data_IF_224160474638
#
_entry.id   IF_224160474638
#
_cell.length_a   1.000
_cell.length_b   1.000
_cell.length_c   1.000
_cell.angle_alpha   90.00
_cell.angle_beta   90.00
_cell.angle_gamma   90.00
#
_symmetry.space_group_name_H-M   'P 1'
#
loop_
_entity.id
_entity.type
_entity.pdbx_description
1 polymer ?
#
# COMPACT_ATOMS: atom_id res chain seq x y z
N UNK A 1 29.06 0.63 -5.23
CA UNK A 1 28.43 -0.55 -4.46
C UNK A 1 27.26 -0.09 -4.35
N UNK A 2 25.78 -0.43 -4.07
CA UNK A 2 24.76 -0.24 -3.94
C UNK A 2 24.79 0.15 -2.44
N UNK A 3 23.87 1.22 -2.34
CA UNK A 3 24.27 2.13 -0.75
C UNK A 3 22.69 1.35 -0.05
N UNK A 4 22.50 1.04 0.65
CA UNK A 4 21.34 1.13 1.35
C UNK A 4 20.89 1.80 2.52
N UNK A 5 19.64 1.96 2.62
CA UNK A 5 18.93 2.93 3.84
C UNK A 5 19.29 2.35 4.78
N UNK A 6 19.92 3.07 6.15
CA UNK A 6 20.50 2.35 7.24
C UNK A 6 19.65 2.72 8.05
N UNK A 7 18.72 2.44 9.37
CA UNK A 7 18.41 2.93 10.52
C UNK A 7 19.44 4.14 11.15
N UNK A 8 19.10 4.76 11.46
CA UNK A 8 19.33 6.61 11.95
C UNK A 8 19.02 7.28 13.37
N UNK A 9 18.70 6.23 14.42
CA UNK A 9 18.07 6.05 15.48
C UNK A 9 18.58 7.40 16.17
N UNK A 10 19.20 8.56 15.74
CA UNK A 10 19.45 9.45 16.39
C UNK A 10 18.61 10.76 15.82
N UNK A 11 18.14 10.03 14.72
CA UNK A 11 16.67 11.29 14.17
C UNK A 11 15.24 11.33 14.55
N UNK A 12 14.90 10.60 15.23
CA UNK A 12 13.62 10.29 16.12
C UNK A 12 13.71 10.28 16.89
N UNK A 13 12.53 9.41 17.88
CA UNK A 13 12.37 8.84 18.85
C UNK A 13 11.92 7.21 18.70
N UNK A 14 12.47 6.64 17.59
CA UNK A 14 11.96 5.47 16.98
C UNK A 14 11.01 4.96 16.48
N UNK A 15 9.80 5.63 16.94
CA UNK A 15 8.33 5.32 16.57
C UNK A 15 7.91 5.16 15.09
N UNK A 16 7.45 4.18 14.73
CA UNK A 16 6.71 4.46 13.67
C UNK A 16 5.71 5.46 13.46
N UNK A 17 5.47 5.88 12.07
CA UNK A 17 4.95 7.07 11.71
C UNK A 17 4.08 6.90 10.34
N UNK A 18 2.85 7.40 10.11
CA UNK A 18 1.69 7.04 8.82
C UNK A 18 2.47 7.83 8.25
N UNK A 19 2.62 7.69 6.80
CA UNK A 19 3.82 8.23 5.54
C UNK A 19 2.46 9.07 4.80
N UNK A 20 2.39 10.40 5.23
CA UNK A 20 1.67 11.47 5.19
C UNK A 20 2.33 11.72 3.81
N UNK A 21 3.20 12.30 3.64
CA UNK A 21 4.03 12.86 2.35
C UNK A 21 3.93 11.88 0.94
N UNK A 22 4.33 10.65 1.39
CA UNK A 22 4.05 9.40 0.33
C UNK A 22 2.34 9.35 -0.07
N UNK A 23 1.63 9.61 0.59
CA UNK A 23 0.08 9.34 0.55
C UNK A 23 -0.60 10.42 -0.50
N UNK A 24 0.09 11.94 -0.04
CA UNK A 24 -0.54 13.00 -0.90
C UNK A 24 0.44 12.63 -2.31
N UNK A 25 0.94 12.07 -2.78
CA UNK A 25 1.86 11.50 -3.76
C UNK A 25 1.16 10.46 -4.63
N UNK A 26 0.29 9.63 -3.96
CA UNK A 26 -0.03 8.84 -4.68
C UNK A 26 -1.49 9.40 -6.05
N UNK A 27 -1.25 10.32 -6.20
CA UNK A 27 -1.91 10.32 -7.38
C UNK A 27 -1.29 9.33 -8.68
N UNK A 28 -0.33 9.02 -8.81
CA UNK A 28 0.45 7.76 -9.10
C UNK A 28 1.81 7.60 -8.30
N UNK A 29 1.93 6.11 -8.94
CA UNK A 29 3.38 5.51 -8.22
C UNK A 29 4.42 6.09 -8.16
N UNK A 30 5.09 6.86 -9.36
CA UNK A 30 6.10 7.71 -9.53
C UNK A 30 6.09 8.74 -8.90
N UNK A 31 5.35 9.49 -8.54
CA UNK A 31 5.06 10.93 -7.83
C UNK A 31 5.33 10.17 -6.30
N UNK A 32 4.90 9.06 -5.63
CA UNK A 32 4.91 8.46 -4.43
C UNK A 32 5.96 8.24 -3.81
N UNK A 33 6.41 7.11 -4.87
CA UNK A 33 8.03 6.74 -4.78
C UNK A 33 9.35 7.71 -4.98
N UNK A 34 9.01 8.81 -5.89
CA UNK A 34 9.82 9.96 -5.43
C UNK A 34 10.10 10.85 -4.11
N UNK A 35 8.59 11.12 -3.71
CA UNK A 35 8.35 11.87 -2.57
C UNK A 35 8.86 10.86 -1.69
N UNK A 36 8.52 9.53 -1.10
CA UNK A 36 8.98 8.91 -0.19
C UNK A 36 10.40 8.87 -0.25
N UNK A 37 11.61 8.97 -1.55
CA UNK A 37 12.71 8.80 -1.51
C UNK A 37 13.22 10.19 -1.12
N UNK A 38 12.92 11.13 -0.99
CA UNK A 38 13.17 12.77 -0.78
C UNK A 38 12.80 12.70 0.73
N UNK A 39 11.70 12.24 1.50
CA UNK A 39 11.47 12.06 2.92
C UNK A 39 11.94 11.26 3.99
N UNK A 40 12.76 10.07 2.91
CA UNK A 40 13.34 9.13 4.04
C UNK A 40 14.66 10.04 4.76
N UNK A 41 15.41 10.99 4.74
CA UNK A 41 16.13 11.58 5.54
C UNK A 41 15.88 11.84 7.21
N UNK A 42 14.02 12.56 6.84
CA UNK A 42 13.85 12.70 7.67
C UNK A 42 13.10 11.62 9.05
N UNK A 43 13.30 10.81 8.34
CA UNK A 43 12.99 9.17 9.50
C UNK A 43 13.86 8.30 10.07
N UNK A 44 13.49 7.99 10.82
CA UNK A 44 14.84 7.13 11.83
C UNK A 44 15.44 5.56 10.27
N UNK A 45 14.01 4.85 10.58
CA UNK A 45 14.10 3.78 9.42
C UNK A 45 12.39 3.73 8.86
N UNK A 46 12.28 4.66 7.47
CA UNK A 46 11.09 4.88 6.51
C UNK A 46 10.42 3.51 6.64
N UNK A 47 11.33 1.95 6.42
CA UNK A 47 10.44 1.09 6.64
C UNK A 47 9.48 0.28 7.25
N UNK A 48 9.53 0.99 8.51
CA UNK A 48 8.44 1.11 9.60
C UNK A 48 6.93 1.93 9.46
N UNK A 49 7.45 2.82 8.42
CA UNK A 49 6.06 3.95 8.24
C UNK A 49 5.04 3.15 7.57
N UNK A 50 3.70 3.60 8.42
CA UNK A 50 2.91 2.78 7.58
C UNK A 50 2.30 3.73 5.99
N UNK A 51 2.46 2.86 5.33
CA UNK A 51 2.00 3.60 3.92
C UNK A 51 1.21 3.13 3.53
N UNK A 52 0.02 3.71 2.63
CA UNK A 52 -1.13 3.91 2.12
C UNK A 52 -1.79 4.39 1.01
N UNK A 53 -3.31 4.66 0.51
CA UNK A 53 -3.46 5.39 -0.68
C UNK A 53 -4.58 5.77 -0.28
N UNK A 54 -6.24 5.17 0.16
CA UNK A 54 -7.02 5.31 0.75
C UNK A 54 -7.12 5.62 2.52
N UNK A 55 -7.83 6.54 2.94
CA UNK A 55 -7.72 6.40 4.19
C UNK A 55 -9.21 6.71 4.81
N UNK A 56 -9.79 6.58 5.97
CA UNK A 56 -10.90 7.02 6.58
C UNK A 56 -11.15 8.62 6.30
N UNK A 57 -10.21 9.64 6.20
CA UNK A 57 -9.64 10.97 6.19
C UNK A 57 -10.01 11.24 4.55
N UNK A 58 -9.11 10.83 3.80
CA UNK A 58 -8.50 11.39 2.62
C UNK A 58 -8.26 10.48 1.48
N UNK A 59 -8.25 10.29 0.09
CA UNK A 59 -7.53 9.96 -0.85
C UNK A 59 -6.35 10.76 -1.22
N UNK A 60 -5.69 10.37 -2.32
CA UNK A 60 -4.32 10.96 -2.71
C UNK A 60 -4.96 12.98 -3.15
N UNK A 61 -5.73 12.88 -4.18
CA UNK A 61 -6.75 14.03 -4.59
C UNK A 61 -7.49 14.15 -3.42
N UNK A 62 -7.53 15.25 -2.45
CA UNK A 62 -8.04 15.61 -1.28
C UNK A 62 -9.06 14.93 -0.29
N UNK A 63 -10.37 15.51 -0.33
CA UNK A 63 -11.41 14.58 0.87
C UNK A 63 -12.35 13.06 -0.17
N UNK A 64 -11.54 12.97 -1.08
CA UNK A 64 -12.13 12.11 -1.57
C UNK A 64 -11.39 10.74 -1.64
N UNK A 65 -11.88 9.44 -2.19
CA UNK A 65 -11.40 8.16 -2.44
C UNK A 65 -10.93 8.56 -3.65
N UNK A 66 -9.83 7.87 -3.90
CA UNK A 66 -8.69 7.49 -5.03
C UNK A 66 -9.72 7.68 -6.04
N UNK A 67 -10.07 8.49 -7.51
CA UNK A 67 -10.48 8.27 -8.81
C UNK A 67 -9.54 8.00 -9.48
N UNK A 68 -8.49 7.57 -9.42
CA UNK A 68 -7.71 7.04 -10.37
C UNK A 68 -8.32 5.48 -11.37
N UNK A 69 -7.27 5.34 -12.40
CA UNK A 69 -7.86 4.04 -13.03
C UNK A 69 -7.42 2.60 -12.27
N UNK A 70 -8.21 1.66 -12.82
CA UNK A 70 -8.02 0.30 -12.24
C UNK A 70 -6.43 0.28 -12.31
N UNK A 71 -5.73 0.53 -13.58
CA UNK A 71 -4.53 0.43 -13.99
C UNK A 71 -3.67 1.11 -12.68
N UNK A 72 -4.33 2.33 -12.38
CA UNK A 72 -3.09 3.46 -12.08
C UNK A 72 -3.57 3.29 -10.07
N UNK A 73 -4.37 2.60 -9.74
CA UNK A 73 -4.28 1.52 -8.78
C UNK A 73 -3.68 0.44 -8.44
N UNK A 74 -3.51 -0.43 -9.62
CA UNK A 74 -2.98 -1.62 -9.71
C UNK A 74 -1.30 -0.92 -8.96
N UNK A 75 -0.95 -0.26 -10.14
CA UNK A 75 0.51 0.70 -9.92
C UNK A 75 1.12 1.20 -8.68
N UNK A 76 -0.01 1.93 -7.89
CA UNK A 76 -0.04 2.46 -6.45
C UNK A 76 0.04 1.23 -5.79
N UNK A 77 -0.92 0.54 -5.58
CA UNK A 77 -0.52 -0.93 -5.21
C UNK A 77 0.88 -2.35 -5.07
N UNK A 78 1.34 -1.93 -6.54
CA UNK A 78 2.80 -2.64 -6.40
C UNK A 78 3.62 -1.66 -5.92
N UNK A 79 3.76 -0.34 -5.72
CA UNK A 79 4.66 0.65 -4.84
C UNK A 79 4.48 0.22 -3.55
N UNK A 80 3.53 0.30 -2.82
CA UNK A 80 2.82 -0.25 -1.88
C UNK A 80 3.52 -1.18 -0.97
N UNK A 81 3.16 -2.27 -1.78
CA UNK A 81 3.62 -3.73 -1.69
C UNK A 81 4.74 -3.96 -1.67
N UNK A 82 5.90 -3.45 -2.34
CA UNK A 82 7.07 -3.81 -3.00
C UNK A 82 7.95 -2.98 -2.54
N UNK A 83 7.99 -1.35 -2.44
CA UNK A 83 8.98 -0.66 -1.79
C UNK A 83 9.49 -0.36 -0.66
N UNK A 84 8.77 0.14 0.29
CA UNK A 84 9.08 0.19 2.15
C UNK A 84 7.99 0.25 2.53
N UNK A 85 7.51 0.29 3.76
CA UNK A 85 7.00 0.77 5.03
C UNK A 85 6.02 -0.56 5.56
N UNK A 86 4.87 -0.52 5.78
CA UNK A 86 3.76 -1.26 6.34
C UNK A 86 3.00 -1.10 5.41
N UNK A 87 2.80 -1.49 4.36
CA UNK A 87 1.11 -1.57 3.59
C UNK A 87 -0.18 -1.50 4.70
N UNK A 88 -1.10 -0.62 4.29
CA UNK A 88 -2.45 -0.57 4.92
C UNK A 88 -3.38 -0.21 3.40
N UNK A 89 -4.57 -0.74 3.82
CA UNK A 89 -5.59 -0.66 3.03
C UNK A 89 -6.62 -0.46 3.46
N UNK A 90 -7.16 0.61 2.91
CA UNK A 90 -8.65 1.00 3.54
C UNK A 90 -9.61 0.14 3.07
N UNK A 91 -10.39 -0.32 3.38
CA UNK A 91 -11.89 -0.97 2.82
C UNK A 91 -12.41 -1.08 1.84
N UNK A 92 -12.59 -1.71 1.16
CA UNK A 92 -13.40 -1.47 -0.04
C UNK A 92 -12.14 -0.93 -1.30
N UNK A 93 -10.66 -0.19 -0.99
CA UNK A 93 -9.96 0.07 -2.24
C UNK A 93 -9.93 -1.17 -3.21
N UNK A 94 -10.05 -2.95 -2.74
CA UNK A 94 -9.75 -3.56 -3.45
C UNK A 94 -10.98 -4.07 -4.76
N UNK A 95 -11.97 -2.94 -4.70
CA UNK A 95 -13.13 -2.91 -5.61
C UNK A 95 -13.35 -1.57 -5.98
N UNK A 96 -12.37 -0.57 -5.66
CA UNK A 96 -12.74 1.17 -6.31
C UNK A 96 -13.67 1.28 -5.68
N UNK A 97 -14.28 1.27 -4.26
CA UNK A 97 -15.79 1.07 -4.34
C UNK A 97 -15.77 2.76 -3.69
N UNK A 98 -16.95 3.58 -3.90
CA UNK A 98 -17.05 4.67 -3.77
C UNK A 98 -16.06 5.70 -3.94
N UNK A 99 -15.74 5.00 -5.53
CA UNK A 99 -14.43 5.63 -6.28
C UNK A 99 -14.75 7.30 -6.69
N UNK A 100 -13.67 8.07 -6.36
CA UNK A 100 -14.48 9.74 -6.33
C UNK A 100 -15.16 10.35 -5.41
N UNK A 101 -15.83 9.13 -4.69
CA UNK A 101 -16.73 9.97 -3.71
C UNK A 101 -15.93 10.62 -2.48
N UNK A 102 -16.59 11.59 -2.15
CA UNK A 102 -15.96 12.79 -1.02
C UNK A 102 -15.88 11.80 0.27
N UNK A 103 -15.15 11.93 1.44
CA UNK A 103 -15.29 11.17 2.57
C UNK A 103 -16.05 11.91 3.37
N UNK A 104 -15.97 13.44 3.70
CA UNK A 104 -16.53 13.83 4.71
C UNK A 104 -17.39 15.21 3.72
N UNK A 105 -18.49 14.76 4.09
CA UNK A 105 -19.88 16.04 3.19
C UNK A 105 -20.47 16.49 4.35
N UNK A 106 -20.02 16.96 5.59
CA UNK A 106 -20.25 17.96 6.61
C UNK A 106 -21.61 16.92 7.63
N UNK A 107 -21.37 17.10 9.02
CA UNK A 107 -22.25 16.75 9.88
C UNK A 107 -23.71 16.35 9.78
N UNK A 108 -24.58 16.62 8.38
CA UNK A 108 -25.76 16.33 7.96
C UNK A 108 -25.74 15.42 6.90
N UNK A 109 -24.74 14.92 6.87
CA UNK A 109 -25.15 13.52 5.21
C UNK A 109 -25.13 12.49 5.99
N UNK A 110 -25.56 11.59 5.00
CA UNK A 110 -26.01 9.98 5.57
C UNK A 110 -24.50 9.49 4.96
N UNK A 111 -24.23 8.89 5.60
CA UNK A 111 -22.79 7.91 5.33
C UNK A 111 -22.71 7.32 4.48
N UNK A 112 -23.92 6.83 4.33
CA UNK A 112 -24.28 6.04 2.87
C UNK A 112 -23.95 6.42 1.46
N UNK A 113 -23.99 8.03 1.56
CA UNK A 113 -23.32 9.28 0.22
C UNK A 113 -21.57 9.05 0.48
N UNK A 114 -20.97 8.77 1.60
CA UNK A 114 -19.79 9.32 1.52
C UNK A 114 -19.13 8.17 1.51
N UNK A 115 -17.25 8.22 1.13
CA UNK A 115 -16.58 7.33 1.03
C UNK A 115 -16.40 6.52 2.05
N UNK A 116 -17.10 7.06 3.37
CA UNK A 116 -17.13 6.23 4.59
C UNK A 116 -18.24 5.09 4.27
N UNK A 117 -19.09 5.01 3.10
CA UNK A 117 -20.49 3.89 3.17
C UNK A 117 -20.00 2.59 3.60
N UNK A 118 -21.07 2.14 3.88
CA UNK A 118 -21.09 0.83 4.25
C UNK A 118 -20.58 -0.15 3.42
N UNK A 119 -19.84 -0.92 4.10
CA UNK A 119 -19.36 -2.14 2.98
C UNK A 119 -19.66 -3.42 2.87
N UNK A 120 -20.13 -3.59 3.84
CA UNK A 120 -20.39 -5.36 4.59
C UNK A 120 -21.09 -6.07 3.54
N UNK A 121 -22.04 -5.62 3.03
CA UNK A 121 -22.60 -6.44 2.03
C UNK A 121 -22.31 -6.74 0.67
N UNK A 122 -20.86 -6.48 0.48
CA UNK A 122 -19.69 -6.82 -0.61
C UNK A 122 -19.16 -8.25 0.04
N UNK A 123 -19.08 -8.54 1.96
CA UNK A 123 -18.54 -9.14 2.04
C UNK A 123 -19.86 -10.59 2.73
N UNK A 124 -20.96 -10.36 2.02
CA UNK A 124 -21.76 -11.65 2.88
C UNK A 124 -21.82 -12.68 2.03
N UNK A 125 -21.51 -13.72 2.98
CA UNK A 125 -21.44 -15.56 2.27
C UNK A 125 -20.31 -15.73 3.25
N UNK A 126 -19.59 -16.85 3.00
CA UNK A 126 -19.10 -17.69 3.43
C UNK A 126 -17.74 -17.78 2.68
N UNK A 127 -16.52 -17.41 3.20
CA UNK A 127 -15.45 -17.77 2.90
C UNK A 127 -14.07 -18.45 3.65
N UNK A 128 -13.70 -19.73 3.20
CA UNK A 128 -12.55 -20.21 3.90
C UNK A 128 -10.98 -20.09 3.20
N UNK A 129 -10.01 -19.08 4.52
CA UNK A 129 -9.22 -19.29 4.23
C UNK A 129 -8.05 -20.44 4.62
N UNK A 130 -7.31 -20.82 3.29
CA UNK A 130 -6.65 -21.71 3.83
C UNK A 130 -5.02 -20.68 4.19
N UNK A 131 -4.33 -20.11 3.82
CA UNK A 131 -3.18 -18.86 4.24
C UNK A 131 -2.98 -18.05 4.03
N UNK A 132 -2.55 -16.73 3.98
CA UNK A 132 -2.65 -15.29 4.10
C UNK A 132 -2.59 -15.32 2.22
N UNK A 133 -3.58 -15.03 2.19
CA UNK A 133 -3.78 -13.89 -0.03
C UNK A 133 -4.43 -15.61 -0.39
N UNK A 134 -5.21 -16.60 0.06
CA UNK A 134 -5.21 -18.04 -0.42
C UNK A 134 -6.70 -18.24 0.30
N UNK A 135 -7.58 -18.35 -0.49
CA UNK A 135 -8.86 -19.20 -0.03
C UNK A 135 -9.32 -20.39 -0.65
N UNK A 136 -10.17 -21.17 -0.09
CA UNK A 136 -10.28 -22.47 -0.82
C UNK A 136 -12.03 -22.40 -1.19
N UNK A 137 -12.63 -22.10 -0.02
CA UNK A 137 -13.84 -21.65 -1.01
C UNK A 137 -14.55 -20.51 -0.46
N UNK A 138 -15.91 -20.11 -1.43
CA UNK A 138 -15.96 -18.80 -1.09
C UNK A 138 -17.90 -18.64 -1.99
N UNK A 139 -18.48 -17.97 -1.48
CA UNK A 139 -19.79 -18.18 -1.60
C UNK A 139 -19.94 -16.81 -1.86
N UNK A 140 -21.92 -16.03 -1.95
CA UNK A 140 -22.12 -15.09 -2.05
C UNK A 140 -21.61 -13.52 -2.47
N UNK A 141 -21.32 -12.43 -1.84
CA UNK A 141 -21.27 -11.71 -2.66
C UNK A 141 -19.71 -11.42 -2.24
N UNK A 142 -19.13 -11.96 -1.05
CA UNK A 142 -17.35 -12.36 -1.18
C UNK A 142 -17.17 -12.80 -2.02
N UNK A 143 -17.71 -14.11 -2.69
CA UNK A 143 -17.14 -14.58 -3.70
C UNK A 143 -16.61 -13.32 -4.95
N UNK A 144 -17.59 -12.89 -5.10
CA UNK A 144 -17.31 -11.44 -6.43
C UNK A 144 -16.48 -10.73 -5.82
N UNK A 145 -16.32 -10.81 -4.93
CA UNK A 145 -15.26 -9.51 -4.05
C UNK A 145 -13.97 -10.10 -4.30
N UNK A 146 -13.81 -11.47 -4.01
CA UNK A 146 -12.71 -12.19 -4.06
C UNK A 146 -11.85 -12.33 -5.15
N UNK A 147 -12.89 -12.07 -6.25
CA UNK A 147 -12.70 -12.49 -7.91
C UNK A 147 -12.49 -10.92 -8.42
N UNK A 148 -12.87 -10.03 -8.10
CA UNK A 148 -12.65 -8.53 -8.78
C UNK A 148 -11.19 -8.20 -9.02
N UNK A 149 -10.74 -7.55 -10.25
CA UNK A 149 -9.07 -7.53 -10.22
C UNK A 149 -8.03 -7.27 -9.38
N UNK A 150 -8.97 -5.74 -8.76
CA UNK A 150 -7.73 -5.78 -7.64
C UNK A 150 -8.01 -6.43 -6.65
N UNK A 151 -8.50 -7.33 -5.96
CA UNK A 151 -8.72 -7.93 -5.03
C UNK A 151 -7.95 -8.61 -5.38
N UNK A 152 -8.08 -9.28 -6.64
CA UNK A 152 -6.85 -10.98 -7.35
C UNK A 152 -5.59 -10.26 -7.30
N UNK A 153 -5.08 -9.15 -7.71
CA UNK A 153 -3.94 -8.32 -7.70
C UNK A 153 -3.65 -8.48 -6.27
N UNK A 154 -3.85 -7.87 -5.47
CA UNK A 154 -3.33 -7.62 -4.00
C UNK A 154 -3.55 -8.87 -3.44
N UNK A 155 -4.42 -10.28 -3.92
CA UNK A 155 -3.98 -11.48 -3.03
C UNK A 155 -2.46 -12.37 -3.67
N UNK A 156 -2.28 -11.73 -4.93
CA UNK A 156 -0.73 -11.84 -5.34
C UNK A 156 0.31 -10.90 -4.93
N UNK A 157 0.16 -9.67 -5.05
CA UNK A 157 0.82 -9.43 -4.27
C UNK A 157 1.26 -9.45 -2.43
N UNK A 158 0.40 -9.68 -2.02
CA UNK A 158 0.61 -10.76 -0.51
C UNK A 158 1.23 -12.00 -0.56
N UNK A 159 0.96 -12.91 -1.74
CA UNK A 159 1.37 -13.88 -1.44
C UNK A 159 3.25 -13.73 -1.85
N UNK A 160 3.88 -12.47 -2.99
CA UNK A 160 5.01 -12.39 -3.36
C UNK A 160 5.27 -11.64 -2.17
N UNK A 161 4.89 -10.80 -1.43
CA UNK A 161 5.77 -10.49 -0.31
C UNK A 161 6.11 -11.37 0.80
N UNK A 162 5.07 -12.13 0.71
CA UNK A 162 4.92 -13.22 1.86
C UNK A 162 6.18 -14.07 1.64
N UNK A 163 6.38 -14.79 0.10
CA UNK A 163 7.28 -15.46 -0.06
C UNK A 163 9.05 -14.97 0.18
N UNK A 164 8.65 -13.37 -0.22
CA UNK A 164 10.06 -12.76 -0.28
C UNK A 164 10.47 -12.20 1.06
N UNK A 165 11.59 -12.55 1.76
CA UNK A 165 11.76 -12.32 3.19
C UNK A 165 12.58 -10.86 2.84
N UNK A 166 12.84 -10.40 1.59
CA UNK A 166 13.54 -9.18 1.13
C UNK A 166 12.15 -7.92 1.00
N UNK A 167 11.25 -8.53 0.77
CA UNK A 167 9.89 -7.04 0.80
C UNK A 167 9.29 -7.09 1.79
N UNK A 168 9.78 -7.99 2.99
CA UNK A 168 9.03 -8.08 4.43
C UNK A 168 9.69 -7.24 5.21
N UNK A 169 11.00 -7.61 5.50
CA UNK A 169 12.23 -7.10 6.33
C UNK A 169 13.49 -6.18 5.76
N UNK A 170 13.64 -6.51 4.53
CA UNK A 170 14.75 -6.08 4.12
C UNK A 170 14.40 -4.39 3.86
N UNK A 171 16.29 -3.91 4.08
CA UNK A 171 16.40 -2.46 3.36
C UNK A 171 16.24 -2.14 2.54
N UNK A 172 16.11 -1.29 2.03
CA UNK A 172 15.68 -0.84 0.55
C UNK A 172 17.11 0.25 0.46
N UNK A 173 17.55 0.62 -1.09
CA UNK A 173 18.43 1.38 -2.11
C UNK A 173 17.87 2.88 -1.99
N UNK A 174 18.51 4.02 -1.41
CA UNK A 174 18.41 5.13 -2.03
C UNK A 174 18.83 5.28 -3.02
N UNK A 175 17.91 5.15 -4.03
CA UNK A 175 18.26 5.07 -5.58
C UNK A 175 18.56 6.60 -5.94
N UNK A 176 18.83 7.49 -6.15
CA UNK A 176 18.82 8.43 -6.91
C UNK A 176 19.03 8.60 -8.44
N UNK A 177 19.19 7.03 -8.92
CA UNK A 177 19.30 6.62 -9.77
C UNK A 177 17.91 6.47 -10.29
N UNK A 178 17.55 7.27 -10.97
CA UNK A 178 16.15 7.49 -11.91
C UNK A 178 16.70 7.68 -13.27
N UNK A 179 16.92 6.55 -13.81
CA UNK A 179 17.38 6.37 -15.19
C UNK A 179 15.79 6.42 -15.82
N UNK A 180 15.60 7.74 -16.58
CA UNK A 180 14.77 8.16 -17.76
C UNK A 180 13.49 8.06 -16.90
N UNK A 181 13.08 8.68 -15.59
CA UNK A 181 11.85 9.07 -14.82
C UNK A 181 11.07 7.32 -14.42
N UNK A 182 11.85 6.29 -14.90
CA UNK A 182 11.11 4.80 -14.17
C UNK A 182 11.88 4.67 -12.55
N UNK A 183 10.62 4.05 -12.29
CA UNK A 183 11.50 3.46 -10.58
C UNK A 183 12.27 2.36 -10.58
N UNK A 184 13.07 2.73 -10.11
CA UNK A 184 13.91 1.54 -10.07
C UNK A 184 14.59 1.59 -8.31
N UNK A 185 14.34 0.27 -7.39
CA UNK A 185 14.90 0.01 -6.52
C UNK A 185 15.43 -1.23 -6.55
N UNK A 186 16.04 -1.59 -4.86
CA UNK A 186 16.40 -3.12 -4.52
C UNK A 186 16.27 -3.47 -3.23
N UNK A 187 15.24 -4.19 -2.53
CA UNK A 187 15.21 -4.71 -1.32
C UNK A 187 16.41 -5.60 -0.77
N UNK A 188 17.08 -5.81 0.21
CA UNK A 188 18.08 -6.59 0.68
C UNK A 188 17.69 -6.90 2.37
N UNK A 189 17.50 -8.52 2.99
CA UNK A 189 17.52 -9.04 3.42
C UNK A 189 18.59 -10.08 3.89
N UNK A 190 19.26 -9.96 5.45
CA UNK A 190 20.09 -10.97 5.63
C UNK A 190 19.95 -10.99 6.87
N UNK A 191 19.75 -12.26 7.21
CA UNK A 191 19.68 -12.72 8.66
C UNK A 191 20.65 -14.22 8.64
N UNK A 192 21.41 -14.18 9.41
CA UNK A 192 21.82 -16.30 9.73
C UNK A 192 22.24 -16.56 8.36
N UNK A 193 21.55 -17.83 7.32
CA UNK A 193 21.46 -18.54 6.57
C UNK A 193 20.83 -17.85 5.46
N UNK A 194 19.95 -16.95 5.53
CA UNK A 194 18.97 -16.32 4.83
C UNK A 194 19.80 -14.71 4.32
N UNK A 195 19.90 -14.48 2.53
CA UNK A 195 20.11 -13.37 1.85
C UNK A 195 18.88 -13.57 0.83
N UNK A 196 18.07 -12.43 0.82
CA UNK A 196 17.02 -12.46 0.28
C UNK A 196 17.01 -10.72 -0.65
N UNK A 197 17.05 -11.06 -1.97
CA UNK A 197 17.06 -10.06 -2.74
C UNK A 197 16.04 -9.43 -4.04
N UNK A 198 15.68 -8.28 -3.64
CA UNK A 198 14.42 -7.98 -4.69
C UNK A 198 14.69 -6.93 -5.29
N UNK A 199 14.72 -6.48 -6.91
CA UNK A 199 14.52 -5.50 -7.87
C UNK A 199 13.48 -5.26 -8.53
#
# INVERSE_FOLDING_TARGET
GLKYHTPDYSKANGTSVIDFPMHWNFSNASNAFTRACEEDPYYNDSSWNVTYVDSHDYGPDMDSRYDGGTQSWAENLDVLFTFRGIPCLYYGSELEFQKGVPMDVGPNAPLSTTGRAYFGDYLEGDVTATDFGTYSNASGAVASTLEAPLAVHIQQLNRIRRAVPALQKGQYTRSKTYVDGNMAFVRRYTQGATDSLAC
#
